data_IF_006025050846
#
_entry.id   IF_006025050846
#
_cell.length_a   1.000
_cell.length_b   1.000
_cell.length_c   1.000
_cell.angle_alpha   90.00
_cell.angle_beta   90.00
_cell.angle_gamma   90.00
#
_symmetry.space_group_name_H-M   'P 1'
#
loop_
_entity.id
_entity.type
_entity.pdbx_description
1 polymer ?
#
# COMPACT_ATOMS: atom_id res chain seq x y z
N UNK A 1 16.73 17.27 -14.71
CA UNK A 1 16.65 16.87 -16.25
C UNK A 1 16.26 15.40 -16.96
N UNK A 2 17.33 14.64 -16.60
CA UNK A 2 16.71 12.82 -17.35
C UNK A 2 15.33 12.53 -17.62
N UNK A 3 14.61 12.50 -16.00
CA UNK A 3 13.24 12.02 -16.14
C UNK A 3 12.49 12.43 -16.97
N UNK A 4 12.85 14.12 -17.33
CA UNK A 4 11.73 14.63 -18.71
C UNK A 4 11.68 14.18 -19.93
N UNK A 5 13.10 13.81 -20.22
CA UNK A 5 13.39 12.96 -21.28
C UNK A 5 12.92 11.20 -21.26
N UNK A 6 12.71 11.05 -20.23
CA UNK A 6 12.31 9.42 -20.18
C UNK A 6 10.85 9.23 -19.64
N UNK A 7 10.10 9.74 -19.27
CA UNK A 7 8.74 9.86 -18.51
C UNK A 7 8.14 11.40 -18.61
N UNK A 8 7.62 11.82 -20.05
CA UNK A 8 7.08 13.10 -20.15
C UNK A 8 6.14 13.19 -19.82
N UNK A 9 5.35 12.26 -19.47
CA UNK A 9 3.74 12.06 -18.76
C UNK A 9 3.74 12.12 -17.41
N UNK A 10 5.29 11.90 -17.07
CA UNK A 10 5.03 12.25 -15.08
C UNK A 10 5.06 13.61 -15.19
N UNK A 11 5.29 14.90 -16.40
CA UNK A 11 5.12 16.05 -15.92
C UNK A 11 3.69 16.58 -17.09
N UNK A 12 3.24 15.93 -17.95
CA UNK A 12 2.00 16.44 -18.44
C UNK A 12 0.95 16.12 -17.59
N UNK A 13 0.71 14.59 -17.11
CA UNK A 13 -0.52 14.03 -16.06
C UNK A 13 -0.77 15.40 -15.20
N UNK A 14 -0.01 15.99 -14.58
CA UNK A 14 -0.88 17.58 -13.86
C UNK A 14 -1.05 18.47 -14.68
N UNK A 15 -1.07 18.34 -16.17
CA UNK A 15 -2.30 19.36 -16.13
C UNK A 15 -3.79 19.33 -17.18
N UNK A 16 -3.95 18.00 -15.71
CA UNK A 16 -5.17 17.10 -16.02
C UNK A 16 -6.14 17.95 -14.66
N UNK A 17 -7.09 18.60 -14.80
CA UNK A 17 -8.02 19.12 -13.89
C UNK A 17 -8.47 17.74 -12.65
N UNK A 18 -8.81 16.85 -13.54
CA UNK A 18 -9.12 15.94 -12.50
C UNK A 18 -8.29 15.42 -11.69
N UNK A 19 -6.95 15.41 -12.23
CA UNK A 19 -5.97 14.94 -11.36
C UNK A 19 -5.45 15.19 -10.21
N UNK A 20 -5.15 17.11 -10.91
CA UNK A 20 -5.29 17.82 -9.85
C UNK A 20 -5.89 18.12 -8.45
N UNK A 21 -7.48 17.77 -8.83
CA UNK A 21 -8.09 17.97 -7.81
C UNK A 21 -8.51 16.61 -6.88
N UNK A 22 -7.87 15.64 -7.21
CA UNK A 22 -8.06 14.53 -6.89
C UNK A 22 -6.82 13.67 -5.68
N UNK A 23 -5.70 14.55 -6.33
CA UNK A 23 -4.28 14.65 -5.84
C UNK A 23 -3.54 15.85 -5.31
N UNK A 24 -4.94 16.65 -4.78
CA UNK A 24 -3.92 18.50 -4.43
C UNK A 24 -3.10 17.59 -2.82
N UNK A 25 -3.59 16.88 -2.05
CA UNK A 25 -2.19 16.92 -0.94
C UNK A 25 -1.26 16.04 -1.79
N UNK A 26 -0.81 15.28 -2.35
CA UNK A 26 0.17 15.09 -2.64
C UNK A 26 1.13 15.99 -3.25
N UNK A 27 -0.01 16.68 -4.63
CA UNK A 27 0.50 17.67 -5.11
C UNK A 27 1.18 18.72 -4.58
N UNK A 28 0.78 19.33 -3.41
CA UNK A 28 0.86 20.23 -1.90
C UNK A 28 2.12 19.77 -1.51
N UNK A 29 2.40 18.08 -1.39
CA UNK A 29 3.96 17.74 -0.84
C UNK A 29 4.57 17.95 -1.78
N UNK A 30 4.67 17.78 -2.92
CA UNK A 30 5.60 17.79 -4.57
C UNK A 30 5.85 19.31 -4.17
N UNK A 31 4.95 20.06 -3.86
CA UNK A 31 5.49 21.75 -3.64
C UNK A 31 5.72 22.08 -2.70
N UNK A 32 5.82 21.53 -1.45
CA UNK A 32 5.61 21.99 0.05
C UNK A 32 5.17 22.86 0.52
N UNK A 33 3.82 22.82 -0.09
CA UNK A 33 2.75 23.69 0.52
C UNK A 33 1.90 22.73 1.69
N UNK A 34 2.25 21.38 1.46
CA UNK A 34 1.59 20.51 2.59
C UNK A 34 2.49 19.90 3.45
N UNK A 35 2.19 19.72 4.58
CA UNK A 35 3.39 18.63 5.77
C UNK A 35 2.80 16.96 5.34
N UNK A 36 3.61 16.21 5.45
CA UNK A 36 3.81 14.76 4.90
C UNK A 36 2.90 14.11 6.43
N UNK A 37 1.46 13.43 6.60
CA UNK A 37 1.06 13.08 7.59
C UNK A 37 1.43 12.40 8.62
N UNK A 38 2.26 11.99 8.46
CA UNK A 38 3.43 11.10 9.56
C UNK A 38 4.54 12.16 10.47
N UNK A 39 4.92 13.07 9.73
CA UNK A 39 5.38 14.34 10.14
C UNK A 39 4.46 15.41 11.68
N UNK A 40 2.97 15.69 10.83
CA UNK A 40 2.26 15.83 11.72
C UNK A 40 2.08 14.77 12.74
N UNK A 41 1.62 13.66 12.67
CA UNK A 41 1.63 12.63 13.47
C UNK A 41 2.33 12.56 14.54
N UNK A 42 3.83 12.90 14.36
CA UNK A 42 4.94 13.00 15.46
C UNK A 42 4.29 13.92 16.69
N UNK A 43 3.74 15.26 16.22
CA UNK A 43 3.71 15.98 17.23
C UNK A 43 2.70 16.10 17.96
N UNK A 44 1.55 14.56 17.66
CA UNK A 44 0.91 14.21 18.28
C UNK A 44 0.63 13.58 19.97
N UNK A 45 0.48 14.34 20.41
CA UNK A 45 1.29 13.51 22.17
C UNK A 45 -0.36 12.62 22.23
N UNK A 46 0.59 11.49 22.86
CA UNK A 46 -0.19 9.73 23.73
C UNK A 46 -0.09 9.76 25.21
N UNK A 47 -0.74 9.88 25.54
CA UNK A 47 -0.46 9.43 27.43
C UNK A 47 -0.84 8.12 27.28
N UNK A 48 -0.06 7.09 27.17
CA UNK A 48 -0.34 5.38 27.34
C UNK A 48 0.98 4.87 28.29
N UNK A 49 0.91 3.83 28.61
CA UNK A 49 2.11 2.87 29.22
C UNK A 49 1.67 1.76 27.49
N UNK A 50 3.25 1.64 27.27
CA UNK A 50 4.11 0.65 26.31
C UNK A 50 3.30 -0.81 26.74
N UNK A 51 3.38 -1.06 28.25
CA UNK A 51 2.33 -2.89 28.76
C UNK A 51 1.14 -2.17 28.93
N UNK A 52 0.42 -1.65 28.12
CA UNK A 52 -0.99 -1.46 28.59
C UNK A 52 -1.40 -2.59 27.76
N UNK A 53 -2.77 -3.30 27.59
CA UNK A 53 -3.35 -4.11 27.28
C UNK A 53 -3.55 -3.48 25.55
N UNK A 54 -3.68 -4.50 24.28
CA UNK A 54 -4.27 -4.56 23.29
C UNK A 54 -5.72 -3.64 22.69
N UNK A 55 -6.58 -4.03 23.68
CA UNK A 55 -8.14 -3.27 23.89
C UNK A 55 -7.41 -1.67 24.52
N UNK A 56 -6.73 -1.31 25.32
CA UNK A 56 -6.48 0.32 25.47
C UNK A 56 -6.02 0.75 24.50
N UNK A 57 -4.59 0.12 24.20
CA UNK A 57 -4.13 0.86 22.99
C UNK A 57 -4.85 1.32 21.68
N UNK A 58 -6.08 -0.10 21.54
CA UNK A 58 -6.61 0.16 20.03
C UNK A 58 -7.91 1.13 20.77
N UNK A 59 -8.46 1.44 21.85
CA UNK A 59 -9.44 2.59 22.08
C UNK A 59 -8.51 3.71 22.15
N UNK A 60 -7.46 4.01 22.35
CA UNK A 60 -6.72 4.98 22.23
C UNK A 60 -6.49 5.31 21.49
N UNK A 61 -6.08 4.42 20.02
CA UNK A 61 -5.52 4.95 18.90
C UNK A 61 -6.97 5.43 17.59
N UNK A 62 -8.07 5.03 18.59
CA UNK A 62 -9.31 5.45 17.91
C UNK A 62 -9.49 7.03 18.12
N UNK A 63 -9.33 7.05 19.42
CA UNK A 63 -9.35 8.46 19.91
C UNK A 63 -8.64 9.58 19.48
N UNK A 64 -6.96 8.97 19.06
CA UNK A 64 -6.38 10.05 18.32
C UNK A 64 -6.25 9.97 17.20
N UNK A 65 -7.32 8.77 16.64
CA UNK A 65 -7.41 9.22 14.70
C UNK A 65 -8.23 10.55 14.61
N UNK A 66 -9.06 10.95 15.71
CA UNK A 66 -10.53 11.55 15.71
C UNK A 66 -9.57 13.06 15.71
N UNK A 67 -8.43 13.23 17.15
CA UNK A 67 -7.82 14.05 17.01
C UNK A 67 -6.50 14.68 16.04
N UNK A 68 -6.10 13.58 15.50
CA UNK A 68 -5.35 13.46 14.37
C UNK A 68 -5.77 14.51 12.65
N UNK A 69 -7.24 13.83 12.71
CA UNK A 69 -7.64 14.34 11.47
C UNK A 69 -8.40 15.68 11.93
N UNK A 70 -8.73 16.37 13.48
CA UNK A 70 -8.99 17.51 13.24
C UNK A 70 -7.54 18.70 13.16
N UNK A 71 -6.04 18.10 14.08
CA UNK A 71 -5.07 18.75 13.35
C UNK A 71 -4.74 18.65 12.20
N UNK A 72 -4.74 17.90 11.11
CA UNK A 72 -5.05 17.99 9.53
C UNK A 72 -5.52 19.19 9.32
N UNK A 73 -6.64 19.92 9.57
CA UNK A 73 -7.19 21.21 9.29
C UNK A 73 -6.68 22.05 9.60
N UNK A 74 -5.67 22.12 10.44
CA UNK A 74 -4.69 23.51 10.72
C UNK A 74 -4.15 24.05 9.68
N UNK A 75 -3.39 25.21 9.84
CA UNK A 75 -2.57 25.66 9.01
C UNK A 75 -1.79 25.38 8.66
N UNK A 76 -1.12 25.26 7.83
CA UNK A 76 0.90 24.95 7.89
C UNK A 76 1.51 25.45 8.47
N UNK A 77 0.97 26.61 8.37
CA UNK A 77 2.44 27.67 9.52
C UNK A 77 2.33 27.02 10.92
N UNK A 78 1.25 26.55 11.37
CA UNK A 78 0.99 25.97 12.75
C UNK A 78 1.57 24.54 12.84
N UNK A 79 1.47 24.22 11.82
CA UNK A 79 1.93 22.68 11.71
C UNK A 79 3.38 22.59 11.68
N UNK A 80 4.09 23.49 10.78
CA UNK A 80 5.26 23.59 10.97
C UNK A 80 5.92 23.86 12.21
N UNK A 81 5.78 24.20 13.07
CA UNK A 81 5.74 24.80 14.28
C UNK A 81 6.00 23.97 15.52
N UNK A 82 5.11 22.81 15.45
CA UNK A 82 4.95 21.53 16.21
C UNK A 82 6.01 20.99 16.46
N UNK A 83 6.52 20.33 17.95
CA UNK A 83 7.48 20.08 18.31
C UNK A 83 7.09 18.35 17.90
N UNK A 84 7.98 17.59 18.09
CA UNK A 84 7.94 16.15 17.95
C UNK A 84 7.76 15.97 19.35
N UNK A 85 6.90 14.43 19.56
CA UNK A 85 6.67 14.13 20.82
C UNK A 85 7.60 12.64 21.04
N UNK A 86 7.84 12.28 22.35
CA UNK A 86 8.46 11.15 22.70
C UNK A 86 7.28 9.91 22.97
N UNK A 87 6.22 10.55 23.10
CA UNK A 87 5.01 9.72 23.33
C UNK A 87 4.19 9.89 22.14
N UNK A 88 4.44 9.73 20.63
CA UNK A 88 3.82 10.54 19.79
C UNK A 88 2.63 9.41 19.26
N UNK A 89 1.74 9.68 18.38
CA UNK A 89 1.06 8.49 17.48
C UNK A 89 1.35 7.70 17.09
N UNK A 90 2.50 7.97 16.77
CA UNK A 90 3.46 6.94 15.41
C UNK A 90 4.09 5.65 16.63
N UNK A 91 4.31 6.31 18.10
CA UNK A 91 4.26 5.72 18.85
C UNK A 91 3.81 4.35 19.26
N UNK A 92 2.35 4.89 19.28
CA UNK A 92 1.54 4.25 19.77
C UNK A 92 1.09 2.93 18.81
N UNK A 93 1.10 3.75 17.28
CA UNK A 93 0.45 2.70 16.56
C UNK A 93 1.87 1.93 16.39
N UNK A 94 3.21 2.00 16.52
CA UNK A 94 4.10 0.96 16.63
C UNK A 94 4.53 0.27 17.55
N UNK A 95 3.54 0.36 18.69
CA UNK A 95 3.61 -0.21 20.18
C UNK A 95 2.43 -1.32 20.05
N UNK A 96 1.23 -0.96 20.10
CA UNK A 96 0.67 -1.81 19.03
C UNK A 96 0.56 -2.76 17.71
N UNK A 97 1.57 -2.33 17.13
CA UNK A 97 1.71 -3.40 15.46
C UNK A 97 2.76 -4.35 15.96
N UNK A 98 3.49 -3.33 17.34
CA UNK A 98 4.40 -4.83 18.07
C UNK A 98 3.50 -5.64 18.94
N UNK A 99 2.91 -5.51 19.38
CA UNK A 99 2.23 -6.42 20.08
C UNK A 99 1.24 -7.09 19.43
N UNK A 100 0.75 -6.96 17.92
CA UNK A 100 -0.39 -7.95 17.50
C UNK A 100 1.17 -8.88 17.21
N UNK A 101 2.32 -8.68 16.99
CA UNK A 101 3.26 -10.13 16.44
C UNK A 101 3.05 -10.91 17.64
N UNK A 102 2.54 -10.80 18.84
CA UNK A 102 2.47 -12.35 19.81
C UNK A 102 1.51 -13.04 19.25
N UNK A 103 0.62 -12.65 18.78
CA UNK A 103 -0.87 -13.40 18.01
C UNK A 103 -1.46 -12.80 16.62
N UNK A 104 -0.24 -12.92 15.34
CA UNK A 104 -0.08 -12.23 14.39
C UNK A 104 -2.09 -12.13 13.40
N UNK A 105 -2.19 -11.02 13.66
CA UNK A 105 -4.01 -10.50 13.27
C UNK A 105 -3.22 -9.56 11.92
N UNK A 106 -2.34 -9.35 11.16
CA UNK A 106 -1.88 -8.42 10.31
C UNK A 106 -3.06 -8.45 9.31
N UNK A 107 -2.77 -9.60 8.38
CA UNK A 107 -3.78 -9.90 6.85
C UNK A 107 -4.93 -10.93 7.95
N UNK A 108 -6.00 -10.89 6.82
CA UNK A 108 -7.29 -11.63 7.21
C UNK A 108 -6.77 -13.39 6.84
N UNK A 109 -5.75 -13.43 6.83
CA UNK A 109 -5.01 -15.15 7.28
C UNK A 109 -5.29 -15.21 8.38
N UNK A 110 -5.13 -14.54 9.39
CA UNK A 110 -5.11 -14.29 10.74
C UNK A 110 -4.51 -16.05 11.71
N UNK A 111 -3.14 -15.68 10.73
CA UNK A 111 -2.03 -16.72 11.72
C UNK A 111 -2.24 -17.14 12.83
N UNK A 112 -2.78 -16.47 13.83
CA UNK A 112 -2.31 -16.14 15.20
C UNK A 112 -1.37 -17.03 16.14
N UNK A 113 -0.19 -16.64 15.16
CA UNK A 113 1.07 -16.97 14.90
C UNK A 113 2.03 -16.49 16.14
N UNK A 114 2.84 -17.02 17.32
CA UNK A 114 3.80 -15.87 18.41
C UNK A 114 4.91 -15.30 17.02
N UNK A 115 4.75 -14.45 16.39
CA UNK A 115 5.99 -14.02 15.99
C UNK A 115 7.37 -13.54 16.36
N UNK A 116 6.70 -12.84 17.72
CA UNK A 116 7.91 -12.24 19.13
C UNK A 116 8.94 -14.06 18.87
N UNK A 117 8.36 -15.14 18.95
CA UNK A 117 9.20 -16.15 19.16
C UNK A 117 9.65 -16.84 17.62
N UNK A 118 9.90 -16.52 16.66
CA UNK A 118 10.17 -16.77 15.63
C UNK A 118 9.32 -17.23 14.94
N UNK A 119 8.01 -18.18 15.54
CA UNK A 119 7.08 -18.62 14.40
C UNK A 119 6.49 -17.82 13.33
N UNK A 120 6.44 -18.78 12.31
CA UNK A 120 6.44 -18.23 10.82
C UNK A 120 4.77 -18.62 10.48
N UNK A 121 4.11 -17.72 9.80
CA UNK A 121 2.89 -18.09 9.37
C UNK A 121 3.11 -18.19 8.04
N UNK A 122 2.07 -17.60 6.59
CA UNK A 122 2.24 -18.41 5.48
C UNK A 122 2.66 -17.07 4.66
N UNK A 123 3.10 -16.19 5.21
CA UNK A 123 3.98 -15.42 4.36
C UNK A 123 5.98 -15.65 4.59
N UNK A 124 5.46 -16.01 5.79
CA UNK A 124 6.82 -17.18 6.20
C UNK A 124 8.04 -15.53 6.98
N UNK A 125 7.44 -14.92 7.15
CA UNK A 125 8.02 -13.11 8.01
C UNK A 125 7.64 -14.04 9.53
N UNK A 126 8.83 -13.49 10.39
CA UNK A 126 9.12 -13.48 11.58
C UNK A 126 8.97 -12.05 12.21
N UNK A 127 9.41 -11.81 12.99
CA UNK A 127 9.17 -10.54 13.69
C UNK A 127 10.35 -9.48 12.67
N UNK A 128 11.18 -10.19 12.39
CA UNK A 128 12.25 -9.32 11.80
C UNK A 128 11.85 -8.92 9.85
N UNK A 129 11.81 -7.57 9.62
CA UNK A 129 11.55 -6.90 7.98
C UNK A 129 12.79 -7.95 7.57
N UNK A 130 12.50 -7.53 6.39
CA UNK A 130 13.48 -8.14 5.32
C UNK A 130 13.38 -7.71 4.14
N UNK A 131 14.07 -6.62 3.52
CA UNK A 131 14.61 -6.57 2.07
C UNK A 131 15.17 -6.63 0.83
N UNK A 132 14.52 -6.96 -0.16
CA UNK A 132 14.80 -7.60 -1.28
C UNK A 132 15.59 -6.23 -2.09
N UNK A 133 14.93 -5.44 -2.38
CA UNK A 133 15.76 -4.05 -3.25
C UNK A 133 15.00 -2.93 -2.80
N UNK A 134 16.14 -1.66 -2.91
CA UNK A 134 15.56 -0.30 -2.93
C UNK A 134 16.47 0.39 -3.79
N UNK A 135 15.84 0.90 -4.53
CA UNK A 135 15.95 1.94 -5.71
C UNK A 135 14.93 3.04 -6.50
N UNK A 136 15.52 3.62 -7.16
CA UNK A 136 14.42 4.95 -8.14
C UNK A 136 13.66 3.95 -9.08
N UNK A 137 12.14 3.58 -8.82
CA UNK A 137 11.57 3.23 -9.86
C UNK A 137 10.61 4.05 -10.48
N UNK A 138 11.07 3.77 -12.19
CA UNK A 138 10.55 5.12 -13.03
C UNK A 138 9.66 3.91 -13.68
N UNK A 139 8.69 3.40 -13.34
CA UNK A 139 7.44 2.09 -14.17
C UNK A 139 6.50 2.30 -13.47
N UNK A 140 6.02 2.94 -11.95
CA UNK A 140 4.88 3.39 -11.39
C UNK A 140 4.43 3.93 -12.72
N UNK A 141 3.17 4.82 -11.82
CA UNK A 141 2.07 5.47 -12.58
C UNK A 141 2.86 6.94 -12.63
N UNK A 142 2.30 7.51 -13.72
CA UNK A 142 2.79 9.15 -14.21
C UNK A 142 2.68 9.91 -12.83
N UNK A 143 2.33 9.96 -12.15
CA UNK A 143 2.30 10.97 -11.25
C UNK A 143 3.18 10.63 -10.09
N UNK A 144 3.35 9.43 -9.77
CA UNK A 144 4.24 8.88 -8.70
C UNK A 144 5.45 8.99 -9.00
N UNK A 145 6.36 9.10 -10.03
CA UNK A 145 7.81 8.51 -10.64
C UNK A 145 8.47 10.49 -10.67
N UNK A 146 9.64 10.18 -10.40
CA UNK A 146 10.17 8.80 -10.19
C UNK A 146 9.98 8.24 -8.23
N UNK A 147 9.19 6.70 -8.20
CA UNK A 147 9.27 6.40 -7.00
C UNK A 147 10.01 5.89 -6.08
N UNK A 148 10.27 6.32 -4.76
CA UNK A 148 11.47 5.54 -3.77
C UNK A 148 11.11 4.35 -3.61
N UNK A 149 11.36 3.31 -4.24
CA UNK A 149 10.45 2.29 -4.41
C UNK A 149 11.41 1.25 -3.12
N UNK A 150 10.53 0.52 -1.89
CA UNK A 150 11.56 -0.39 -1.15
C UNK A 150 10.78 -1.88 -1.11
N UNK A 151 11.01 -2.92 -1.96
CA UNK A 151 10.44 -3.88 -1.81
C UNK A 151 10.97 -5.19 -0.72
N UNK A 152 9.84 -5.52 0.09
CA UNK A 152 9.82 -6.73 0.64
C UNK A 152 9.84 -7.98 0.34
N UNK A 153 10.44 -8.76 1.27
CA UNK A 153 10.36 -10.49 1.08
C UNK A 153 9.43 -10.68 1.93
N UNK A 154 8.55 -11.57 1.38
CA UNK A 154 7.44 -12.17 1.44
C UNK A 154 5.90 -11.51 1.14
N UNK A 155 5.08 -12.78 0.98
CA UNK A 155 3.91 -12.17 0.79
C UNK A 155 2.46 -13.03 1.57
N UNK A 156 1.76 -12.34 1.71
CA UNK A 156 0.52 -12.75 2.48
C UNK A 156 -0.44 -13.60 1.25
N UNK A 157 -0.40 -13.64 -0.24
CA UNK A 157 -0.87 -14.02 -1.50
C UNK A 157 0.06 -15.09 -2.13
N UNK A 158 -0.51 -16.34 -2.66
CA UNK A 158 0.01 -17.14 -3.24
C UNK A 158 -0.63 -17.26 -4.72
N UNK A 159 -0.21 -15.78 -5.21
CA UNK A 159 -1.11 -15.77 -6.46
C UNK A 159 -0.66 -16.67 -7.64
N UNK A 160 -0.70 -17.14 -8.09
CA UNK A 160 -0.13 -18.17 -9.47
C UNK A 160 0.48 -17.87 -10.64
N UNK A 161 0.37 -16.32 -11.15
CA UNK A 161 0.42 -15.92 -11.79
C UNK A 161 1.38 -14.25 -11.60
N UNK A 162 2.09 -14.54 -10.41
CA UNK A 162 3.08 -13.64 -9.46
C UNK A 162 3.82 -13.10 -10.71
N UNK A 163 4.27 -12.02 -10.85
CA UNK A 163 5.56 -11.44 -11.33
C UNK A 163 6.89 -11.27 -10.68
N UNK A 164 6.35 -10.83 -9.19
CA UNK A 164 7.38 -10.84 -8.35
C UNK A 164 7.63 -12.44 -7.41
N UNK A 165 7.74 -13.23 -8.10
CA UNK A 165 7.56 -14.62 -7.52
C UNK A 165 8.51 -15.14 -6.95
N UNK A 166 9.78 -14.46 -6.93
CA UNK A 166 11.17 -14.78 -7.01
C UNK A 166 11.39 -14.11 -5.14
N UNK A 167 10.66 -13.43 -4.96
CA UNK A 167 10.78 -12.41 -3.97
C UNK A 167 9.56 -12.87 -2.90
N UNK A 168 8.27 -13.27 -3.38
CA UNK A 168 6.87 -13.02 -2.72
C UNK A 168 6.67 -14.94 -2.39
N UNK A 169 6.87 -16.37 -3.34
CA UNK A 169 6.67 -17.26 -2.87
C UNK A 169 7.52 -18.26 -3.51
N UNK A 170 8.51 -18.39 -4.77
CA UNK A 170 9.24 -19.54 -4.88
C UNK A 170 10.44 -19.74 -4.52
N UNK A 171 10.90 -18.58 -3.28
CA UNK A 171 11.76 -19.09 -2.22
C UNK A 171 11.50 -20.19 -0.67
N UNK A 172 9.75 -20.00 -0.58
CA UNK A 172 9.66 -20.76 0.44
C UNK A 172 9.64 -21.87 0.19
N UNK A 173 10.66 -22.78 1.55
CA UNK A 173 10.76 -23.95 1.66
C UNK A 173 11.53 -24.51 0.56
N UNK A 174 12.38 -23.87 -0.07
CA UNK A 174 14.24 -23.87 -1.41
C UNK A 174 14.80 -22.85 -0.55
N UNK A 175 15.02 -21.68 0.39
CA UNK A 175 16.08 -21.03 0.20
C UNK A 175 15.66 -20.52 1.67
N UNK A 176 17.10 -20.17 2.19
CA UNK A 176 16.79 -18.84 3.90
C UNK A 176 16.39 -17.41 3.40
N UNK A 177 15.91 -17.00 3.93
CA UNK A 177 15.17 -15.76 3.71
C UNK A 177 16.70 -14.69 4.00
N UNK A 178 17.60 -15.22 4.79
CA UNK A 178 18.67 -13.71 4.85
C UNK A 178 19.61 -14.46 3.71
N UNK A 179 19.30 -15.07 3.20
CA UNK A 179 20.72 -15.52 1.62
C UNK A 179 19.68 -14.77 0.40
N UNK A 180 18.82 -14.07 0.41
CA UNK A 180 18.14 -13.64 -0.44
C UNK A 180 17.82 -12.58 -0.11
N UNK A 181 17.58 -11.53 0.74
CA UNK A 181 17.10 -10.74 1.43
C UNK A 181 18.39 -9.77 2.34
N UNK A 182 18.04 -8.44 3.09
CA UNK A 182 18.56 -8.00 3.75
C UNK A 182 17.66 -7.79 5.03
N UNK A 183 18.13 -8.64 6.33
CA UNK A 183 17.29 -7.55 7.27
C UNK A 183 17.51 -6.43 7.36
N UNK A 184 16.44 -5.91 8.22
CA UNK A 184 16.27 -4.24 8.51
C UNK A 184 15.51 -4.68 9.71
N UNK A 185 15.82 -3.25 10.75
CA UNK A 185 15.33 -2.55 11.62
C UNK A 185 14.18 -1.27 11.25
N UNK A 186 14.17 -0.82 12.57
CA UNK A 186 13.32 0.62 12.06
C UNK A 186 13.96 1.64 11.74
N UNK A 187 15.54 1.59 12.14
CA UNK A 187 16.69 2.85 11.49
C UNK A 187 17.05 2.95 10.43
N UNK A 188 17.35 1.52 10.36
CA UNK A 188 18.09 0.68 8.75
C UNK A 188 16.86 1.01 7.90
N UNK A 189 15.24 1.31 8.42
CA UNK A 189 14.50 0.87 7.09
C UNK A 189 14.24 3.10 6.78
N UNK A 190 14.29 3.12 8.20
CA UNK A 190 14.71 5.25 8.26
C UNK A 190 15.53 5.52 7.48
N UNK A 191 16.59 5.06 7.55
CA UNK A 191 17.77 5.17 6.75
C UNK A 191 17.67 4.72 5.29
N UNK A 192 17.19 4.19 4.85
CA UNK A 192 16.85 3.57 3.17
C UNK A 192 15.86 4.61 2.83
N UNK A 193 14.76 4.79 3.48
CA UNK A 193 13.76 5.55 3.01
C UNK A 193 14.21 7.39 2.82
N UNK A 194 14.89 7.80 3.64
CA UNK A 194 16.04 9.63 3.65
C UNK A 194 16.77 9.04 2.41
N UNK A 195 17.55 8.17 2.18
CA UNK A 195 18.64 7.79 1.10
C UNK A 195 17.67 8.05 -0.10
N UNK A 196 16.44 7.25 -0.03
CA UNK A 196 15.51 7.48 -1.67
C UNK A 196 15.43 9.04 -1.73
N UNK A 197 15.04 9.73 -0.79
CA UNK A 197 14.20 11.39 -0.59
C UNK A 197 15.27 11.79 -1.10
N UNK A 198 17.20 11.66 -0.60
CA UNK A 198 18.35 12.54 -1.09
C UNK A 198 18.31 12.20 -2.26
N UNK A 199 18.13 11.61 -3.12
CA UNK A 199 18.07 10.89 -4.46
C UNK A 199 16.96 11.68 -5.32
N UNK A 200 16.41 12.28 -4.74
CA UNK A 200 14.91 12.52 -5.74
C UNK A 200 13.92 12.11 -5.72
N UNK A 201 13.39 10.99 -5.07
CA UNK A 201 11.95 10.35 -4.87
C UNK A 201 11.10 11.40 -5.10
N UNK A 202 10.12 11.05 -5.27
CA UNK A 202 9.13 11.42 -5.00
C UNK A 202 7.69 11.36 -4.17
N UNK A 203 8.37 9.64 -3.49
CA UNK A 203 7.47 9.02 -2.80
C UNK A 203 8.11 8.22 -1.87
N UNK A 204 7.98 7.55 -0.86
CA UNK A 204 8.30 6.39 -0.23
C UNK A 204 7.49 5.12 -0.31
N UNK A 205 7.47 4.80 -1.40
CA UNK A 205 7.07 3.11 -1.86
C UNK A 205 7.44 2.41 -0.95
N UNK A 206 6.20 1.59 0.13
CA UNK A 206 6.42 0.10 0.70
C UNK A 206 5.44 -0.58 -0.62
N UNK A 207 6.72 -1.65 -1.04
CA UNK A 207 5.60 -2.56 -1.93
C UNK A 207 6.83 -4.24 -1.57
N UNK A 208 6.71 -4.81 -2.73
CA UNK A 208 8.01 -5.90 -2.92
C UNK A 208 6.78 -7.40 -3.26
N UNK A 209 7.25 -8.59 -2.34
CA UNK A 209 6.01 -9.50 -1.72
C UNK A 209 4.86 -8.68 -1.48
N UNK A 210 4.76 -8.46 -0.21
CA UNK A 210 3.91 -7.62 0.34
C UNK A 210 4.33 -6.55 1.67
N UNK A 211 4.10 -5.07 1.64
CA UNK A 211 4.40 -4.91 2.68
C UNK A 211 3.53 -4.65 4.11
N UNK A 212 2.15 -5.89 4.06
CA UNK A 212 1.38 -5.99 5.47
C UNK A 212 2.17 -6.85 6.56
N UNK A 213 3.02 -7.89 6.25
CA UNK A 213 3.66 -8.40 7.40
C UNK A 213 5.02 -7.51 7.75
N UNK A 214 5.00 -6.47 7.95
CA UNK A 214 6.29 -5.68 7.82
C UNK A 214 5.42 -4.72 8.74
N UNK A 215 4.68 -4.06 8.64
CA UNK A 215 3.58 -2.89 9.13
C UNK A 215 4.55 -2.41 10.02
N UNK A 216 4.83 -3.22 11.45
CA UNK A 216 5.25 -3.11 12.61
C UNK A 216 6.68 -2.06 12.64
N UNK A 217 7.82 -2.38 11.54
CA UNK A 217 9.09 -1.96 11.12
C UNK A 217 8.44 -0.80 10.38
N UNK A 218 7.75 -0.56 9.35
CA UNK A 218 7.52 0.56 8.87
C UNK A 218 6.87 1.83 9.58
N UNK A 219 6.21 1.04 10.63
CA UNK A 219 5.64 2.28 11.81
C UNK A 219 6.85 2.81 12.42
N UNK A 220 7.89 1.95 13.10
CA UNK A 220 8.91 2.31 13.72
C UNK A 220 9.69 3.05 12.71
N UNK A 221 9.80 2.94 11.88
CA UNK A 221 10.77 3.74 10.77
C UNK A 221 10.43 5.41 10.69
N UNK A 222 8.88 5.56 10.43
CA UNK A 222 8.20 6.79 10.27
C UNK A 222 9.31 7.65 11.82
N UNK A 223 9.36 7.16 12.64
CA UNK A 223 9.93 7.60 14.09
C UNK A 223 11.21 8.18 13.98
N UNK A 224 11.82 7.96 12.93
CA UNK A 224 13.45 8.55 12.56
C UNK A 224 13.58 9.42 11.51
N UNK A 225 12.21 9.05 10.36
CA UNK A 225 12.32 9.82 9.17
C UNK A 225 12.19 11.28 9.49
N UNK A 226 12.72 11.99 8.61
CA UNK A 226 12.61 13.78 8.63
C UNK A 226 12.26 14.65 7.82
N UNK A 227 12.25 13.68 6.43
CA UNK A 227 12.32 14.26 5.00
C UNK A 227 10.70 14.42 4.40
N UNK A 228 10.25 15.83 4.27
CA UNK A 228 8.52 15.98 4.06
C UNK A 228 8.66 15.26 2.90
N UNK A 229 8.24 13.98 2.84
CA UNK A 229 8.30 13.26 1.85
C UNK A 229 6.92 12.04 1.74
N UNK A 230 6.05 12.34 0.85
CA UNK A 230 4.67 11.04 0.63
C UNK A 230 5.37 9.83 1.11
N UNK A 231 4.62 9.13 1.74
CA UNK A 231 4.39 7.58 2.45
C UNK A 231 3.16 6.96 1.24
N UNK A 232 3.76 6.40 0.23
CA UNK A 232 2.67 5.82 -0.38
C UNK A 232 2.45 3.98 0.33
N UNK A 233 1.42 3.57 0.65
CA UNK A 233 1.01 1.96 0.32
C UNK A 233 0.64 1.20 -0.71
N UNK A 234 1.69 0.49 -1.32
CA UNK A 234 1.45 -0.12 -2.66
C UNK A 234 1.56 -2.05 -1.92
N UNK A 235 0.00 -2.07 -1.95
CA UNK A 235 -0.16 -3.57 -1.40
C UNK A 235 -1.57 -4.25 -2.11
N UNK A 236 -1.37 -5.22 -1.87
CA UNK A 236 -2.45 -6.53 -2.01
C UNK A 236 -3.83 -6.09 -1.52
N UNK A 237 -3.74 -5.89 -0.22
CA UNK A 237 -4.67 -4.59 0.53
C UNK A 237 -5.71 -5.80 1.57
N UNK A 238 -5.34 -6.88 1.61
CA UNK A 238 -5.59 -7.95 2.32
C UNK A 238 -5.24 -7.97 3.96
N UNK A 239 -5.54 -6.54 4.25
CA UNK A 239 -5.23 -6.17 5.42
C UNK A 239 -6.36 -6.31 6.64
N UNK A 240 -6.33 -6.54 7.63
CA UNK A 240 -7.66 -6.63 8.84
C UNK A 240 -7.41 -5.12 9.17
N UNK A 241 -8.70 -4.72 10.04
CA UNK A 241 -9.58 -3.81 10.02
C UNK A 241 -8.89 -3.05 10.65
N UNK A 242 -8.21 -3.79 12.05
CA UNK A 242 -7.14 -3.52 13.33
C UNK A 242 -5.80 -3.11 12.90
N UNK A 243 -5.19 -4.14 11.75
CA UNK A 243 -3.91 -3.46 11.07
C UNK A 243 -4.42 -2.00 10.02
N UNK A 244 -5.26 -2.08 9.44
CA UNK A 244 -5.59 -0.55 8.62
C UNK A 244 -5.37 0.12 9.41
N UNK A 245 -5.77 0.12 10.57
CA UNK A 245 -6.38 1.41 11.56
C UNK A 245 -4.92 1.84 11.95
N UNK A 246 -4.07 1.03 11.98
CA UNK A 246 -2.45 1.63 12.67
C UNK A 246 -2.19 2.32 11.17
N UNK A 247 -2.00 2.40 10.12
CA UNK A 247 -1.55 2.73 9.28
C UNK A 247 -2.22 3.95 8.29
N UNK A 248 -3.74 3.99 8.53
CA UNK A 248 -4.65 4.59 7.32
C UNK A 248 -4.33 6.32 7.73
N UNK A 249 -4.23 6.27 8.81
CA UNK A 249 -4.26 8.23 9.19
C UNK A 249 -2.64 8.31 8.56
N UNK A 250 -1.26 7.79 8.50
CA UNK A 250 -0.25 7.74 8.48
C UNK A 250 0.37 8.00 7.40
N UNK A 251 -1.15 6.85 6.31
CA UNK A 251 -0.19 6.88 4.82
C UNK A 251 -0.71 8.03 3.91
N UNK A 252 0.08 8.83 3.16
CA UNK A 252 -0.21 10.21 2.52
C UNK A 252 -0.99 9.80 1.15
N UNK A 253 -0.71 8.77 0.81
CA UNK A 253 -1.08 7.91 -0.92
C UNK A 253 -1.13 6.65 -0.79
N UNK A 254 -2.21 5.88 -1.29
CA UNK A 254 -2.91 4.82 -1.41
C UNK A 254 -2.91 4.28 -2.75
N UNK A 255 -2.27 2.57 -3.45
CA UNK A 255 -2.05 2.28 -4.31
C UNK A 255 -2.08 0.68 -4.59
N UNK A 256 -3.67 0.40 -4.07
CA UNK A 256 -4.45 -0.64 -4.16
C UNK A 256 -4.12 -1.53 -4.94
N UNK A 257 -4.15 -2.80 -4.76
CA UNK A 257 -4.33 -3.81 -5.87
C UNK A 257 -5.98 -3.86 -5.75
N UNK A 258 -6.79 -4.37 -6.75
CA UNK A 258 -8.23 -5.02 -6.84
C UNK A 258 -8.20 -5.75 -7.79
N UNK A 259 -7.94 -6.93 -7.58
CA UNK A 259 -7.72 -8.35 -8.65
C UNK A 259 -9.12 -8.95 -9.47
N UNK A 260 -9.87 -9.25 -8.68
CA UNK A 260 -10.67 -10.16 -8.52
C UNK A 260 -12.22 -9.64 -8.28
N UNK A 261 -13.19 -9.56 -8.89
CA UNK A 261 -14.30 -9.04 -8.59
C UNK A 261 -15.28 -9.93 -8.01
N UNK A 262 -14.85 -11.31 -7.47
CA UNK A 262 -15.56 -11.88 -6.53
C UNK A 262 -14.87 -12.70 -5.85
N UNK A 263 -15.06 -13.56 -4.33
CA UNK A 263 -14.49 -14.38 -3.56
C UNK A 263 -13.81 -15.50 -4.38
N UNK A 264 -14.58 -16.59 -5.52
CA UNK A 264 -13.96 -17.81 -6.00
C UNK A 264 -12.92 -17.26 -6.72
N UNK A 265 -12.41 -16.16 -7.37
CA UNK A 265 -11.51 -16.14 -8.04
C UNK A 265 -10.26 -16.02 -7.34
N UNK A 266 -10.40 -15.03 -6.21
CA UNK A 266 -9.41 -14.73 -4.83
C UNK A 266 -8.62 -16.21 -3.84
N UNK A 267 -9.74 -16.97 -3.97
CA UNK A 267 -9.43 -18.23 -3.53
C UNK A 267 -9.06 -19.24 -4.60
N UNK A 268 -9.25 -19.09 -5.80
CA UNK A 268 -8.54 -20.10 -6.73
C UNK A 268 -7.86 -19.58 -7.27
N UNK A 269 -6.67 -18.01 -7.45
CA UNK A 269 -6.04 -17.66 -8.44
C UNK A 269 -4.83 -17.22 -6.91
N UNK A 270 -5.43 -16.39 -5.88
CA UNK A 270 -4.34 -16.28 -5.03
C UNK A 270 -3.97 -17.20 -3.29
N UNK A 271 -5.28 -17.67 -3.66
CA UNK A 271 -5.35 -19.08 -2.43
C UNK A 271 -5.85 -18.37 -0.97
N UNK A 272 -6.61 -17.35 -1.51
CA UNK A 272 -7.10 -16.07 -0.02
C UNK A 272 -8.86 -16.38 -0.35
N UNK A 273 -9.30 -16.56 1.11
CA UNK A 273 -11.01 -16.61 1.28
C UNK A 273 -11.26 -14.97 1.54
N UNK A 274 -12.95 -14.96 1.29
CA UNK A 274 -13.50 -13.23 1.21
C UNK A 274 -12.90 -12.54 0.61
N UNK A 275 -12.42 -12.55 -0.53
CA UNK A 275 -11.04 -11.91 -1.44
C UNK A 275 -12.26 -10.39 -1.65
N UNK A 276 -13.16 -10.84 -2.41
CA UNK A 276 -14.13 -9.58 -2.71
C UNK A 276 -14.60 -8.42 -1.50
N UNK A 277 -14.88 -9.07 -0.43
CA UNK A 277 -15.79 -8.70 0.62
C UNK A 277 -14.64 -7.74 1.69
N UNK A 278 -13.26 -8.74 1.95
CA UNK A 278 -12.07 -7.99 1.98
C UNK A 278 -11.41 -6.66 1.70
N UNK A 279 -11.47 -6.97 0.44
CA UNK A 279 -10.76 -5.76 -0.66
C UNK A 279 -11.75 -4.63 -0.67
N UNK A 280 -13.14 -4.58 -0.85
CA UNK A 280 -13.85 -3.78 -1.09
C UNK A 280 -14.28 -2.86 0.21
N UNK A 281 -14.01 -3.62 1.70
CA UNK A 281 -14.15 -3.14 2.38
C UNK A 281 -13.33 -2.08 3.23
N UNK A 282 -11.96 -2.35 2.66
CA UNK A 282 -10.64 -1.62 3.26
C UNK A 282 -10.51 -0.49 2.00
N UNK A 283 -10.89 -0.74 0.71
CA UNK A 283 -10.85 0.60 -0.44
C UNK A 283 -11.90 1.36 0.17
N UNK A 284 -13.14 1.11 0.56
CA UNK A 284 -13.90 2.12 0.92
C UNK A 284 -13.60 2.49 2.11
N UNK A 285 -12.89 1.76 3.70
CA UNK A 285 -12.29 2.62 4.25
C UNK A 285 -11.34 3.66 4.42
N UNK A 286 -10.20 3.14 3.48
CA UNK A 286 -9.55 5.04 2.77
C UNK A 286 -9.93 5.97 2.07
N UNK A 287 -11.33 5.18 1.36
CA UNK A 287 -11.77 6.67 0.63
C UNK A 287 -12.45 7.01 1.94
N UNK A 288 -13.27 6.91 2.61
CA UNK A 288 -14.24 7.30 3.79
C UNK A 288 -13.32 8.54 4.59
N UNK A 289 -11.93 7.45 5.01
CA UNK A 289 -11.61 8.02 6.33
C UNK A 289 -10.12 8.46 5.94
N UNK A 290 -9.44 8.21 5.10
CA UNK A 290 -7.93 7.88 4.82
C UNK A 290 -7.66 9.56 3.96
N UNK A 291 -6.44 9.70 3.28
CA UNK A 291 -5.92 10.61 2.75
C UNK A 291 -6.96 10.83 1.33
N UNK A 292 -7.65 9.52 0.84
CA UNK A 292 -8.71 9.66 0.19
C UNK A 292 -7.86 10.15 -1.26
N UNK A 293 -6.41 9.57 -1.59
CA UNK A 293 -5.69 9.85 -2.57
C UNK A 293 -5.42 8.44 -3.10
N UNK A 294 -6.38 7.88 -3.36
CA UNK A 294 -6.30 6.46 -4.23
C UNK A 294 -6.05 6.23 -5.90
N UNK A 295 -5.24 5.88 -6.52
CA UNK A 295 -4.34 4.69 -7.63
C UNK A 295 -5.01 3.37 -7.15
N UNK A 296 -6.27 2.40 -7.73
CA UNK A 296 -5.96 1.58 -7.90
C UNK A 296 -5.86 0.96 -8.94
N UNK A 297 -5.22 -0.26 -8.53
CA UNK A 297 -4.62 -1.35 -9.77
C UNK A 297 -5.52 -2.53 -10.01
N UNK A 298 -5.98 -2.48 -11.12
CA UNK A 298 -6.95 -3.62 -11.93
C UNK A 298 -5.96 -4.12 -12.66
N UNK A 299 -5.32 -4.96 -12.48
CA UNK A 299 -4.57 -5.99 -13.65
C UNK A 299 -5.81 -6.71 -14.48
N UNK A 300 -6.05 -6.77 -15.44
CA UNK A 300 -7.13 -7.51 -16.25
C UNK A 300 -6.80 -8.51 -17.06
N UNK A 301 -7.23 -10.14 -16.53
CA UNK A 301 -7.10 -11.16 -16.77
C UNK A 301 -7.58 -11.49 -17.74
N UNK A 302 -6.91 -12.52 -18.40
CA UNK A 302 -7.80 -13.09 -19.48
C UNK A 302 -8.92 -13.83 -19.14
N UNK A 303 -9.88 -14.13 -19.52
CA UNK A 303 -11.49 -14.20 -19.76
C UNK A 303 -12.11 -13.86 -18.76
N UNK A 304 -11.86 -12.76 -18.04
CA UNK A 304 -11.70 -12.63 -16.68
C UNK A 304 -12.95 -11.05 -16.30
N UNK A 305 -13.26 -10.73 -17.52
CA UNK A 305 -13.75 -9.67 -18.22
C UNK A 305 -15.16 -9.14 -17.38
N UNK A 306 -15.77 -10.40 -17.64
CA UNK A 306 -17.19 -10.54 -16.95
C UNK A 306 -17.15 -10.86 -15.27
N UNK A 307 -16.41 -11.58 -15.08
CA UNK A 307 -16.88 -12.33 -13.69
C UNK A 307 -15.98 -10.98 -12.57
N UNK A 308 -14.59 -10.60 -13.21
CA UNK A 308 -14.00 -9.63 -12.45
C UNK A 308 -13.75 -8.33 -12.54
N UNK A 309 -13.62 -7.60 -14.39
CA UNK A 309 -13.39 -6.56 -14.26
C UNK A 309 -14.57 -5.53 -14.30
N UNK A 310 -15.45 -6.34 -15.18
CA UNK A 310 -16.86 -5.12 -14.46
C UNK A 310 -17.45 -5.49 -13.14
N UNK A 311 -17.46 -6.12 -12.43
CA UNK A 311 -17.81 -5.99 -10.90
C UNK A 311 -16.76 -5.09 -10.30
N UNK A 312 -15.19 -5.08 -10.61
CA UNK A 312 -14.96 -3.71 -9.67
C UNK A 312 -15.04 -2.28 -9.84
N UNK A 313 -14.99 -2.80 -11.29
CA UNK A 313 -15.51 -1.23 -11.49
C UNK A 313 -16.95 -0.72 -11.72
N UNK A 314 -17.72 -1.39 -11.41
CA UNK A 314 -19.13 -1.27 -11.08
C UNK A 314 -19.22 -0.97 -8.86
N UNK A 315 -17.98 -1.30 -8.74
CA UNK A 315 -18.03 -1.15 -7.10
C UNK A 315 -17.57 0.24 -7.06
N UNK A 316 -16.49 0.37 -7.81
CA UNK A 316 -15.36 1.91 -8.01
C UNK A 316 -16.43 2.65 -7.90
N UNK A 317 -17.12 3.06 -9.63
CA UNK A 317 -18.11 3.92 -9.75
C UNK A 317 -19.32 3.98 -8.79
N UNK A 318 -19.28 2.82 -7.80
CA UNK A 318 -20.60 3.07 -6.59
C UNK A 318 -19.98 3.88 -5.63
N UNK A 319 -19.07 3.42 -4.89
CA UNK A 319 -18.97 3.28 -3.38
C UNK A 319 -17.55 3.93 -3.50
N UNK A 320 -17.01 4.18 -4.52
CA UNK A 320 -15.33 4.80 -4.22
C UNK A 320 -15.27 5.95 -5.36
N UNK A 321 -16.16 6.80 -6.08
CA UNK A 321 -15.47 7.01 -7.21
C UNK A 321 -14.83 8.20 -7.15
N UNK A 322 -14.17 8.94 -6.03
CA UNK A 322 -13.50 9.98 -6.17
C UNK A 322 -11.63 8.74 -6.49
N UNK A 323 -11.70 8.18 -6.82
CA UNK A 323 -10.14 7.14 -6.79
C UNK A 323 -10.06 6.84 -8.17
N UNK A 324 -8.55 7.27 -8.88
CA UNK A 324 -8.36 6.60 -10.28
C UNK A 324 -8.11 5.51 -10.25
N UNK A 325 -8.40 4.91 -11.53
CA UNK A 325 -8.06 3.53 -11.89
C UNK A 325 -7.05 3.33 -12.77
N UNK A 326 -5.87 2.68 -12.19
CA UNK A 326 -5.14 1.63 -13.10
C UNK A 326 -5.43 0.62 -14.20
N UNK A 327 -6.04 0.96 -15.16
CA UNK A 327 -6.57 -0.45 -16.29
C UNK A 327 -5.49 -1.34 -16.64
N UNK A 328 -4.81 -1.90 -16.02
CA UNK A 328 -3.62 -2.42 -16.46
C UNK A 328 -3.47 -3.79 -17.28
N UNK A 329 -3.18 -3.58 -18.74
CA UNK A 329 -2.86 -4.61 -19.94
C UNK A 329 -1.62 -5.60 -19.67
N UNK A 330 -0.81 -5.53 -18.72
CA UNK A 330 0.57 -6.14 -18.82
C UNK A 330 0.24 -7.20 -18.15
N UNK A 331 -0.50 -7.90 -17.48
CA UNK A 331 -0.92 -9.59 -17.51
C UNK A 331 -0.31 -9.97 -18.45
N UNK A 332 0.88 -11.45 -18.14
CA UNK A 332 1.46 -12.16 -18.88
C UNK A 332 1.41 -13.40 -17.52
N UNK A 333 1.74 -14.96 -18.40
CA UNK A 333 1.30 -16.19 -17.51
C UNK A 333 2.55 -16.27 -16.90
N UNK A 334 3.14 -15.73 -15.95
CA UNK A 334 4.35 -16.55 -14.76
C UNK A 334 4.14 -17.47 -14.00
N UNK A 335 5.11 -17.91 -13.00
CA UNK A 335 5.23 -18.64 -12.17
C UNK A 335 4.26 -20.06 -12.66
N UNK A 336 2.91 -20.41 -11.97
CA UNK A 336 2.08 -21.28 -12.32
C UNK A 336 0.85 -20.76 -12.88
N UNK A 337 0.83 -20.10 -13.55
CA UNK A 337 -0.63 -19.71 -14.24
C UNK A 337 -0.36 -20.24 -15.70
N UNK A 338 0.56 -21.19 -16.20
CA UNK A 338 0.41 -22.68 -16.97
C UNK A 338 -0.31 -23.44 -16.53
N UNK A 339 -0.58 -23.40 -15.15
CA UNK A 339 -1.53 -24.57 -14.73
C UNK A 339 -2.88 -24.57 -15.00
N UNK A 340 -3.33 -23.25 -15.28
CA UNK A 340 -4.55 -22.64 -15.50
C UNK A 340 -5.14 -22.54 -17.03
N UNK A 341 -5.46 -23.44 -17.69
CA UNK A 341 -5.89 -23.05 -18.99
C UNK A 341 -6.08 -21.59 -19.47
N UNK A 342 -7.27 -21.49 -18.57
CA UNK A 342 -8.05 -19.60 -18.67
C UNK A 342 -7.97 -18.76 -18.74
N UNK A 343 -6.12 -18.58 -17.68
CA UNK A 343 -5.03 -17.58 -17.73
C UNK A 343 -3.67 -17.59 -18.02
N UNK A 344 -3.80 -18.96 -18.84
CA UNK A 344 -1.91 -19.48 -19.25
C UNK A 344 -2.17 -18.24 -21.13
N UNK A 345 -2.55 -17.02 -21.06
CA UNK A 345 -2.55 -15.70 -22.56
C UNK A 345 -2.36 -14.69 -21.70
N UNK A 346 -2.02 -13.60 -22.80
CA UNK A 346 -2.13 -12.56 -22.42
C UNK A 346 -3.99 -11.92 -22.48
N UNK A 347 -4.14 -10.88 -21.83
CA UNK A 347 -5.53 -10.51 -21.98
C UNK A 347 -5.23 -9.95 -23.69
N UNK A 348 -6.45 -10.40 -24.49
CA UNK A 348 -6.70 -9.79 -26.12
C UNK A 348 -7.21 -8.59 -26.01
N UNK A 349 -6.88 -7.68 -27.18
CA UNK A 349 -7.47 -6.12 -27.49
C UNK A 349 -8.70 -6.44 -27.23
N UNK A 350 -9.21 -7.05 -27.95
CA UNK A 350 -11.36 -6.86 -27.24
C UNK A 350 -11.59 -6.81 -25.45
N UNK A 351 -10.47 -8.19 -25.35
CA UNK A 351 -10.62 -7.98 -23.61
C UNK A 351 -10.84 -6.48 -22.93
N UNK A 352 -9.57 -5.79 -23.54
CA UNK A 352 -9.08 -4.51 -22.90
C UNK A 352 -9.82 -3.75 -23.50
N UNK A 353 -10.63 -3.53 -24.46
CA UNK A 353 -11.63 -2.59 -24.96
C UNK A 353 -12.82 -2.79 -24.41
N UNK A 354 -13.42 -3.79 -24.24
CA UNK A 354 -14.29 -4.22 -23.42
C UNK A 354 -14.26 -3.69 -21.66
N UNK A 355 -13.39 -3.83 -21.26
CA UNK A 355 -12.80 -3.26 -19.66
C UNK A 355 -12.79 -1.69 -19.90
N UNK A 356 -12.26 -0.90 -21.18
CA UNK A 356 -11.99 0.49 -20.86
C UNK A 356 -13.28 1.21 -20.96
N UNK A 357 -14.08 0.54 -22.11
CA UNK A 357 -15.80 0.95 -22.89
C UNK A 357 -16.79 0.80 -21.72
N UNK A 358 -16.11 -0.41 -20.48
CA UNK A 358 -17.25 -0.45 -19.59
C UNK A 358 -16.68 0.74 -18.43
N UNK A 359 -15.73 0.75 -17.81
CA UNK A 359 -15.43 2.10 -17.28
C UNK A 359 -15.68 3.59 -17.87
N UNK A 360 -15.77 3.70 -19.40
CA UNK A 360 -16.14 4.74 -20.08
C UNK A 360 -17.59 5.02 -19.59
N UNK A 361 -18.61 4.07 -19.34
CA UNK A 361 -19.89 4.29 -19.49
C UNK A 361 -20.40 4.59 -17.93
N UNK A 362 -19.68 4.45 -17.24
CA UNK A 362 -19.65 4.52 -15.79
C UNK A 362 -18.66 5.61 -15.58
N UNK A 363 -17.74 6.66 -16.20
CA UNK A 363 -17.38 7.62 -15.87
C UNK A 363 -16.16 7.36 -14.80
N UNK A 364 -15.46 6.35 -15.22
CA UNK A 364 -14.36 6.28 -14.33
C UNK A 364 -13.16 7.04 -14.76
N UNK A 365 -12.51 7.83 -14.10
CA UNK A 365 -11.11 8.23 -14.58
C UNK A 365 -9.60 7.02 -14.41
N UNK A 366 -9.53 7.03 -15.95
CA UNK A 366 -8.20 6.01 -16.12
C UNK A 366 -7.28 6.60 -16.86
N UNK A 367 -7.38 7.13 -17.75
CA UNK A 367 -6.56 7.74 -19.17
C UNK A 367 -5.51 8.07 -18.00
N UNK A 368 -5.43 9.14 -17.14
CA UNK A 368 -3.94 9.79 -17.37
C UNK A 368 -3.04 8.89 -16.79
N UNK A 369 -3.51 7.87 -16.18
CA UNK A 369 -2.42 6.81 -15.30
C UNK A 369 -2.22 5.15 -15.69
N UNK A 370 -3.29 4.96 -16.95
CA UNK A 370 -3.32 3.58 -17.49
C UNK A 370 -2.50 3.47 -18.96
#
# INVERSE_FOLDING_TARGET
>A
MAIRFLRPDSISVWKDPEVLRRFSNYKGLLDNTRIARYLIAKSLECDFNPNDSKEILEKLLNEKSVEFKELLQQDIEILKTREVKQNSYIYLAETLAKKYLESCIFCERKCEINRIQEEKGYCLIGKNSHVSSVFLHHGEESVLVPSGTIFFQGCNFGCVFCQNSDISQSWKGKRNIEDISQKVDEKELAYLAEKLAEKGALNINYVGGDPIPNIHTILGSLKYQSSNICQLWNSNFYLTEKSLALIIDLMDFWLPDFKYGNNDCGEKYSGVKGYFDVISRNHKKIHDEGSGEIIIRHLVMPNHVECCSKPILEYVAKEIPKCIVNIMGQYRPEYKASQYSEINRRPTSEEMLAVKNHADKLGILYKPVS
#
